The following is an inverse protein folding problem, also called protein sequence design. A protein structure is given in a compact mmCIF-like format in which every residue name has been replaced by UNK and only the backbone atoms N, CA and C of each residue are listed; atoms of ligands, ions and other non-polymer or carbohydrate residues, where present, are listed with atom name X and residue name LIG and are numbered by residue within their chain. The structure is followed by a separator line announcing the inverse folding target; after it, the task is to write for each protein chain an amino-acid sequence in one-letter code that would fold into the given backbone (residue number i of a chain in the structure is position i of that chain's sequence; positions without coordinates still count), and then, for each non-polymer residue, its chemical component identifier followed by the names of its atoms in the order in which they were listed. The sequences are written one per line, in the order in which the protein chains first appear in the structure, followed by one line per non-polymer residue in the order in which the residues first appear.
data_IF_374147497582
#
_entry.id   IF_374147497582
#
_cell.length_a   1.000
_cell.length_b   1.000
_cell.length_c   1.000
_cell.angle_alpha   90.00
_cell.angle_beta   90.00
_cell.angle_gamma   90.00
#
_symmetry.space_group_name_H-M   'P 1'
#
loop_
_entity.id
_entity.type
_entity.pdbx_description
1 polymer ?
#
# COMPACT_ATOMS: atom_id res chain seq x y z
N UNK A 1 -40.02 -40.09 -58.28
CA UNK A 1 -38.95 -40.51 -57.75
C UNK A 1 -37.76 -39.52 -57.41
N UNK A 2 -37.77 -39.09 -56.26
CA UNK A 2 -36.99 -37.82 -55.56
C UNK A 2 -35.58 -38.62 -56.01
N UNK A 3 -34.87 -37.73 -56.91
CA UNK A 3 -33.72 -37.83 -57.38
C UNK A 3 -32.34 -37.81 -56.16
N UNK A 4 -32.00 -39.07 -55.29
CA UNK A 4 -31.41 -39.13 -54.39
C UNK A 4 -29.88 -38.55 -54.94
N UNK A 5 -29.42 -38.09 -55.68
CA UNK A 5 -28.44 -37.20 -56.19
C UNK A 5 -28.46 -35.63 -55.54
N UNK A 6 -29.89 -35.52 -56.04
CA UNK A 6 -30.41 -33.79 -55.84
C UNK A 6 -30.33 -33.58 -54.12
N UNK A 7 -30.42 -35.07 -53.62
CA UNK A 7 -30.39 -34.80 -51.60
C UNK A 7 -28.68 -34.38 -51.22
N UNK A 8 -27.95 -35.34 -52.05
CA UNK A 8 -26.81 -35.07 -51.93
C UNK A 8 -26.01 -33.81 -52.37
N UNK A 9 -26.26 -33.44 -53.20
CA UNK A 9 -25.88 -32.09 -53.73
C UNK A 9 -26.13 -31.08 -53.04
N UNK A 10 -27.92 -30.94 -52.33
CA UNK A 10 -28.01 -30.01 -51.53
C UNK A 10 -27.41 -29.90 -50.20
N UNK A 11 -27.26 -31.35 -49.66
CA UNK A 11 -26.53 -31.51 -48.38
C UNK A 11 -25.16 -30.88 -48.52
N UNK A 12 -24.62 -31.13 -49.74
CA UNK A 12 -23.11 -30.62 -49.73
C UNK A 12 -23.20 -29.66 -49.85
N UNK A 13 -23.69 -28.64 -50.25
CA UNK A 13 -24.18 -27.22 -50.89
C UNK A 13 -24.11 -26.77 -49.55
N UNK A 14 -24.99 -27.08 -48.39
CA UNK A 14 -25.40 -26.14 -46.97
C UNK A 14 -24.13 -26.64 -45.91
N UNK A 15 -23.35 -27.58 -46.29
CA UNK A 15 -22.11 -27.82 -45.60
C UNK A 15 -21.41 -27.11 -46.17
N UNK A 16 -20.98 -26.59 -46.83
CA UNK A 16 -20.01 -25.61 -47.44
C UNK A 16 -20.34 -24.40 -47.08
N UNK A 17 -21.81 -23.87 -47.14
CA UNK A 17 -22.12 -22.99 -47.21
C UNK A 17 -22.19 -22.71 -45.38
N UNK A 18 -22.33 -23.82 -44.38
CA UNK A 18 -21.89 -23.76 -43.08
C UNK A 18 -20.71 -22.78 -42.94
N UNK A 19 -19.72 -23.72 -43.85
CA UNK A 19 -18.00 -23.48 -43.55
C UNK A 19 -17.77 -22.27 -44.02
N UNK A 20 -18.23 -21.48 -44.83
CA UNK A 20 -18.06 -20.40 -45.47
C UNK A 20 -18.65 -19.10 -44.12
N UNK A 21 -19.44 -19.51 -44.11
CA UNK A 21 -19.84 -18.60 -42.83
C UNK A 21 -19.36 -18.71 -41.55
N UNK A 22 -18.77 -19.90 -41.24
CA UNK A 22 -18.24 -20.24 -39.75
C UNK A 22 -17.03 -19.51 -40.29
N UNK A 23 -16.37 -19.45 -41.37
CA UNK A 23 -15.00 -18.97 -41.46
C UNK A 23 -15.38 -17.49 -41.59
N UNK A 24 -16.33 -17.01 -41.84
CA UNK A 24 -17.04 -15.68 -41.78
C UNK A 24 -16.97 -15.25 -40.55
N UNK A 25 -17.63 -15.56 -39.77
CA UNK A 25 -18.01 -15.48 -38.11
C UNK A 25 -16.74 -15.29 -37.25
N UNK A 26 -15.58 -16.62 -37.75
CA UNK A 26 -14.16 -17.45 -37.40
C UNK A 26 -13.06 -15.17 -36.81
N UNK A 27 -13.52 -14.66 -38.82
CA UNK A 27 -12.95 -13.47 -38.85
C UNK A 27 -13.66 -12.40 -38.36
N UNK A 28 -14.83 -12.63 -37.90
CA UNK A 28 -15.40 -11.90 -37.17
C UNK A 28 -15.02 -11.49 -36.00
N UNK A 29 -14.95 -12.44 -35.47
CA UNK A 29 -14.94 -12.68 -33.96
C UNK A 29 -13.27 -12.02 -33.62
N UNK A 30 -12.36 -12.44 -35.10
CA UNK A 30 -10.71 -11.91 -34.48
C UNK A 30 -11.03 -10.22 -34.88
N UNK A 31 -12.34 -9.68 -35.45
CA UNK A 31 -12.13 -8.21 -35.70
C UNK A 31 -12.85 -7.38 -34.59
N UNK A 32 -13.72 -7.82 -33.82
CA UNK A 32 -14.54 -7.06 -32.95
C UNK A 32 -13.88 -7.10 -31.77
N UNK A 33 -12.58 -7.19 -31.48
CA UNK A 33 -12.17 -7.60 -30.17
C UNK A 33 -10.84 -5.94 -30.25
N UNK A 34 -11.65 -4.91 -30.36
CA UNK A 34 -10.53 -3.49 -29.44
C UNK A 34 -10.99 -3.95 -28.32
N UNK A 35 -10.41 -4.80 -27.39
CA UNK A 35 -10.25 -4.77 -26.09
C UNK A 35 -8.44 -4.29 -26.17
N UNK A 36 -7.94 -3.67 -25.34
CA UNK A 36 -6.37 -3.43 -25.50
C UNK A 36 -6.16 -5.03 -24.92
N UNK A 37 -5.23 -5.58 -25.28
CA UNK A 37 -4.68 -7.04 -24.55
C UNK A 37 -3.35 -6.66 -23.91
N UNK A 38 -3.10 -6.78 -23.01
CA UNK A 38 -1.75 -6.48 -22.36
C UNK A 38 -0.85 -6.74 -22.85
N UNK A 39 0.29 -5.55 -23.48
CA UNK A 39 1.49 -5.93 -23.46
C UNK A 39 2.27 -6.92 -22.70
N UNK A 40 3.14 -8.12 -23.48
CA UNK A 40 4.53 -9.14 -22.84
C UNK A 40 4.81 -8.85 -22.09
N UNK A 41 4.70 -9.51 -20.66
CA UNK A 41 5.56 -9.69 -20.01
C UNK A 41 6.93 -9.06 -19.97
N UNK A 42 6.67 -7.78 -19.46
CA UNK A 42 7.90 -7.42 -18.87
C UNK A 42 7.45 -7.07 -17.66
N UNK A 43 7.62 -8.08 -16.59
CA UNK A 43 7.33 -8.44 -15.05
C UNK A 43 8.83 -7.37 -14.96
N UNK A 44 8.19 -5.79 -14.52
CA UNK A 44 9.19 -4.56 -14.73
C UNK A 44 9.68 -5.04 -13.48
N UNK A 45 10.75 -5.15 -12.52
CA UNK A 45 11.37 -5.38 -11.23
C UNK A 45 11.15 -4.28 -10.79
N UNK A 46 11.74 -3.32 -11.04
CA UNK A 46 11.40 -2.30 -10.97
C UNK A 46 10.16 -1.10 -10.06
N UNK A 47 9.03 -1.88 -10.42
CA UNK A 47 7.31 -1.51 -10.02
C UNK A 47 7.40 -1.88 -8.54
N UNK A 48 7.80 -3.16 -8.79
CA UNK A 48 8.24 -4.16 -7.44
C UNK A 48 8.75 -3.58 -6.45
N UNK A 49 9.92 -3.63 -6.84
CA UNK A 49 11.04 -2.95 -6.29
C UNK A 49 10.74 -1.34 -5.30
N UNK A 50 9.98 -0.52 -6.02
CA UNK A 50 9.50 0.92 -5.70
C UNK A 50 8.48 0.59 -4.87
N UNK A 51 8.14 -0.42 -4.87
CA UNK A 51 7.14 -0.92 -3.70
C UNK A 51 7.19 -1.01 -2.20
N UNK A 52 8.59 -1.49 -2.27
CA UNK A 52 9.99 -1.50 -1.50
C UNK A 52 10.53 0.09 -0.92
N UNK A 53 9.68 0.99 -0.94
CA UNK A 53 10.27 1.91 0.16
C UNK A 53 10.44 1.62 1.42
N UNK A 54 11.96 1.21 1.84
CA UNK A 54 12.57 0.85 2.87
C UNK A 54 12.10 1.45 3.75
N UNK A 55 11.24 1.40 5.03
CA UNK A 55 10.08 1.70 5.82
C UNK A 55 11.27 2.46 6.68
N UNK A 56 12.11 1.74 7.45
CA UNK A 56 13.34 2.21 8.35
C UNK A 56 14.24 4.03 7.68
N UNK A 57 13.91 3.84 6.24
CA UNK A 57 14.72 5.30 5.17
C UNK A 57 13.32 6.26 5.59
N UNK A 58 12.63 5.97 5.19
CA UNK A 58 11.09 6.38 5.87
C UNK A 58 10.93 7.48 7.16
N UNK A 59 10.99 6.20 7.96
CA UNK A 59 11.29 6.58 9.58
C UNK A 59 11.85 6.88 9.68
N UNK A 60 13.26 7.22 9.26
CA UNK A 60 14.33 7.87 9.80
C UNK A 60 14.21 9.20 10.60
N UNK A 61 15.05 9.54 11.85
CA UNK A 61 15.23 10.74 12.16
C UNK A 61 15.22 11.87 11.49
N UNK A 62 16.30 11.95 10.09
CA UNK A 62 16.84 12.71 9.44
C UNK A 62 15.36 12.81 8.13
N UNK A 63 14.41 12.24 8.45
CA UNK A 63 13.23 12.22 6.94
C UNK A 63 12.49 13.00 7.96
N UNK A 64 11.99 12.39 8.93
CA UNK A 64 10.63 12.62 9.92
C UNK A 64 10.61 14.14 10.31
N UNK A 65 11.64 14.14 11.45
CA UNK A 65 11.84 15.34 12.02
C UNK A 65 11.63 16.83 11.10
N UNK A 66 12.48 16.92 9.89
CA UNK A 66 12.40 18.27 9.47
C UNK A 66 10.67 18.76 8.15
N UNK A 67 10.18 17.26 8.25
CA UNK A 67 8.83 17.01 7.73
C UNK A 67 7.48 17.39 8.89
N UNK A 68 7.81 17.27 9.87
CA UNK A 68 7.13 17.52 11.61
C UNK A 68 7.19 18.92 12.10
N UNK A 69 8.70 19.30 11.83
CA UNK A 69 8.98 20.70 11.62
C UNK A 69 8.28 21.86 11.07
N UNK A 70 8.08 21.42 9.62
CA UNK A 70 7.86 22.14 8.58
C UNK A 70 6.35 21.99 8.37
N UNK A 71 5.60 20.94 8.69
CA UNK A 71 4.67 20.51 8.39
C UNK A 71 3.16 20.80 9.83
N UNK A 72 3.94 20.37 10.36
CA UNK A 72 3.22 20.25 11.93
C UNK A 72 2.38 18.84 12.22
N UNK A 73 2.24 17.82 11.07
CA UNK A 73 1.76 16.88 10.67
C UNK A 73 2.76 16.04 10.63
N UNK A 74 2.74 14.38 11.05
CA UNK A 74 2.97 13.35 10.18
C UNK A 74 3.22 12.92 8.99
N UNK A 75 4.10 12.68 8.53
CA UNK A 75 3.77 11.89 6.71
C UNK A 75 2.72 11.01 6.60
N UNK A 76 2.13 10.72 5.38
CA UNK A 76 0.67 9.80 5.20
C UNK A 76 1.15 8.71 5.45
N UNK A 77 2.69 7.95 5.23
CA UNK A 77 2.70 6.80 5.72
C UNK A 77 2.66 6.08 6.88
N UNK A 78 2.31 6.93 8.45
CA UNK A 78 1.97 6.87 9.86
C UNK A 78 0.68 6.51 9.63
N UNK A 79 -0.04 5.79 10.80
CA UNK A 79 -1.05 4.94 11.33
C UNK A 79 -1.17 4.80 12.56
N UNK A 80 -2.04 4.93 12.73
CA UNK A 80 -2.39 5.11 14.60
C UNK A 80 -2.29 3.66 14.90
N UNK A 81 -2.03 3.09 16.06
CA UNK A 81 -2.69 1.74 16.41
C UNK A 81 -3.49 1.47 16.53
N UNK A 82 -4.73 2.18 17.16
CA UNK A 82 -5.98 1.67 16.58
C UNK A 82 -6.48 1.23 15.14
N UNK A 83 -6.23 1.88 14.06
CA UNK A 83 -6.31 1.64 12.41
C UNK A 83 -5.50 0.53 12.26
N UNK A 84 -3.93 0.52 12.56
CA UNK A 84 -3.50 -0.53 12.69
C UNK A 84 -3.97 -1.78 13.08
N UNK A 85 -4.12 -2.26 14.17
CA UNK A 85 -5.14 -3.35 14.87
C UNK A 85 -6.20 -3.78 14.39
N UNK A 86 -6.98 -2.96 13.83
CA UNK A 86 -8.66 -2.96 12.97
C UNK A 86 -8.23 -3.50 11.52
N UNK A 87 -6.86 -3.28 11.23
CA UNK A 87 -6.23 -4.20 9.70
C UNK A 87 -5.44 -5.22 9.98
N UNK A 88 -5.46 -5.83 11.09
CA UNK A 88 -4.96 -6.90 11.71
C UNK A 88 -3.30 -7.34 11.99
N UNK A 89 -2.95 -5.75 12.45
CA UNK A 89 -1.46 -5.86 13.05
C UNK A 89 -1.85 -6.06 14.49
N UNK A 90 -1.09 -7.12 14.73
CA UNK A 90 -0.53 -7.80 16.37
C UNK A 90 0.57 -7.75 16.65
N UNK A 91 0.86 -6.87 17.75
CA UNK A 91 2.55 -5.95 18.24
C UNK A 91 3.14 -7.12 18.27
N UNK A 92 2.29 -8.14 19.72
CA UNK A 92 3.55 -9.47 19.59
C UNK A 92 3.89 -10.34 18.76
N UNK A 93 3.07 -10.34 17.57
CA UNK A 93 3.63 -11.05 16.04
C UNK A 93 4.76 -10.39 15.44
N UNK A 94 5.19 -9.16 15.45
CA UNK A 94 5.71 -7.93 14.78
C UNK A 94 5.16 -8.25 13.43
N UNK A 95 4.14 -8.26 13.10
CA UNK A 95 3.52 -8.39 11.41
C UNK A 95 2.90 -7.26 10.85
N UNK A 96 4.00 -6.00 11.25
CA UNK A 96 2.93 -4.61 10.60
C UNK A 96 3.11 -4.37 9.65
N UNK A 97 4.29 -5.19 8.92
CA UNK A 97 4.65 -4.63 7.20
C UNK A 97 4.18 -5.86 6.57
N UNK A 98 3.98 -7.03 7.17
CA UNK A 98 2.69 -7.94 6.60
C UNK A 98 1.51 -7.59 6.32
N UNK A 99 0.88 -7.58 7.20
CA UNK A 99 -0.66 -6.76 6.93
C UNK A 99 -1.05 -5.24 6.67
N UNK A 100 0.18 -4.07 6.67
CA UNK A 100 0.71 -3.14 5.95
C UNK A 100 1.81 -3.11 5.43
N UNK A 101 1.78 -2.87 4.34
CA UNK A 101 3.60 -2.79 3.71
C UNK A 101 3.05 -1.40 3.68
N UNK A 102 4.68 -0.60 4.17
CA UNK A 102 5.01 0.48 3.77
C UNK A 102 4.61 1.75 5.21
N UNK A 103 3.56 0.85 5.93
CA UNK A 103 3.30 2.04 7.14
C UNK A 103 4.42 1.41 8.35
N UNK A 104 4.18 2.43 9.10
CA UNK A 104 4.52 2.69 10.37
C UNK A 104 3.94 3.21 11.21
N UNK A 105 3.86 3.13 12.80
CA UNK A 105 2.85 3.41 13.94
C UNK A 105 2.97 4.66 14.21
N UNK A 106 1.97 5.64 14.19
CA UNK A 106 2.12 6.81 14.66
C UNK A 106 1.49 7.71 14.48
N UNK A 107 1.20 9.09 15.60
CA UNK A 107 -0.14 10.08 15.53
C UNK A 107 -1.33 9.34 16.89
N UNK A 108 -0.75 8.72 17.36
CA UNK A 108 -1.52 8.39 18.87
C UNK A 108 -1.39 9.29 19.99
N UNK A 109 -2.16 10.12 20.33
CA UNK A 109 -1.63 11.29 22.31
C UNK A 109 -0.45 10.13 22.56
N UNK A 110 0.38 11.13 22.88
CA UNK A 110 1.51 10.63 24.28
C UNK A 110 0.54 11.69 25.82
N UNK A 111 0.27 10.78 26.38
CA UNK A 111 -0.42 11.55 27.88
C UNK A 111 0.52 12.61 28.37
N UNK A 112 2.29 11.88 28.26
CA UNK A 112 3.42 12.55 29.23
C UNK A 112 2.35 12.51 30.67
N UNK A 113 2.40 11.49 30.85
CA UNK A 113 2.18 10.96 32.16
C UNK A 113 3.06 11.52 33.42
N UNK A 114 4.60 11.02 33.21
CA UNK A 114 5.81 11.22 34.06
C UNK A 114 6.00 12.73 34.10
N UNK A 115 5.12 13.41 33.19
CA UNK A 115 5.86 15.21 33.16
C UNK A 115 7.14 15.34 32.72
N UNK A 116 7.61 14.03 32.05
CA UNK A 116 8.94 14.94 31.83
C UNK A 116 9.87 15.92 30.92
N UNK A 117 8.25 16.03 29.94
CA UNK A 117 7.86 16.88 28.84
C UNK A 117 7.40 18.60 29.40
N UNK A 118 7.71 19.56 28.65
CA UNK A 118 6.63 20.82 29.29
C UNK A 118 5.52 20.66 29.12
N UNK A 119 4.59 21.37 30.13
CA UNK A 119 3.04 21.33 30.58
C UNK A 119 2.63 23.07 30.20
N UNK A 120 1.45 22.48 29.58
CA UNK A 120 0.90 24.05 29.28
C UNK A 120 -0.62 23.88 28.50
N UNK A 121 -1.39 24.73 29.44
CA UNK A 121 -2.74 24.34 28.91
C UNK A 121 -2.80 24.25 27.66
N UNK A 122 -3.87 23.28 27.02
CA UNK A 122 -4.59 23.33 25.71
C UNK A 122 -2.92 22.60 24.97
N UNK A 123 -2.03 22.27 25.49
CA UNK A 123 -1.09 21.62 25.06
C UNK A 123 -1.17 20.01 24.78
N UNK A 124 -1.17 19.44 23.58
CA UNK A 124 -1.30 17.89 23.26
C UNK A 124 0.02 17.51 22.39
N UNK A 125 0.28 16.59 23.46
CA UNK A 125 1.47 15.53 22.42
C UNK A 125 1.03 14.25 21.70
N UNK A 126 1.80 14.24 20.70
CA UNK A 126 1.66 13.13 19.76
C UNK A 126 2.61 12.25 20.20
N UNK A 127 2.58 10.68 19.16
CA UNK A 127 3.73 9.92 19.35
C UNK A 127 3.69 9.25 18.06
N UNK A 128 5.05 8.84 17.43
CA UNK A 128 5.38 8.45 16.14
C UNK A 128 6.75 7.32 16.42
N UNK A 129 6.49 6.41 15.43
CA UNK A 129 7.68 5.26 15.63
C UNK A 129 9.14 6.01 14.85
N UNK A 130 10.37 5.86 15.35
CA UNK A 130 11.44 6.19 14.61
C UNK A 130 12.12 5.12 13.73
N UNK A 131 12.62 5.04 13.00
CA UNK A 131 13.88 3.93 12.46
C UNK A 131 13.28 2.98 12.84
N UNK A 132 12.21 2.72 12.14
CA UNK A 132 11.21 1.13 12.31
C UNK A 132 11.42 -0.13 10.72
N UNK A 133 12.04 -0.81 10.83
CA UNK A 133 12.62 -2.02 10.04
C UNK A 133 11.79 -2.95 9.85
N UNK A 134 10.27 -3.14 9.85
CA UNK A 134 9.16 -3.75 9.49
C UNK A 134 9.43 -4.94 10.21
N UNK A 135 10.05 -5.25 11.91
CA UNK A 135 10.13 -6.41 12.71
C UNK A 135 9.34 -6.03 13.63
N UNK A 136 9.66 -6.18 15.41
CA UNK A 136 9.03 -5.83 16.27
C UNK A 136 9.45 -4.10 16.16
N UNK A 137 8.32 -3.01 17.06
CA UNK A 137 8.36 -2.11 17.38
C UNK A 137 9.71 -1.60 18.04
N UNK A 138 10.88 -0.83 17.38
CA UNK A 138 12.04 -0.76 18.67
C UNK A 138 11.59 0.52 20.12
N UNK A 139 12.79 1.16 20.02
CA UNK A 139 12.45 1.94 21.38
C UNK A 139 12.46 3.69 21.25
N UNK A 140 12.29 3.88 19.54
CA UNK A 140 13.08 5.08 19.27
C UNK A 140 11.16 5.93 18.84
N UNK A 141 10.95 7.45 19.54
CA UNK A 141 10.10 7.73 18.79
C UNK A 141 10.29 9.11 18.68
N UNK A 142 9.43 9.81 18.10
CA UNK A 142 9.41 11.56 18.06
C UNK A 142 8.00 11.38 18.95
N UNK A 143 8.10 12.44 19.58
CA UNK A 143 7.20 13.28 19.99
C UNK A 143 7.18 14.87 19.88
N UNK A 144 5.64 15.17 19.49
CA UNK A 144 5.56 16.39 19.17
C UNK A 144 4.60 16.91 19.49
N UNK A 145 4.52 18.68 19.93
CA UNK A 145 3.33 19.08 20.61
C UNK A 145 2.33 19.74 19.30
N UNK A 146 0.75 19.85 19.53
CA UNK A 146 -0.06 20.66 18.97
C UNK A 146 0.64 21.89 18.43
N UNK A 147 1.24 22.89 19.33
CA UNK A 147 2.03 23.59 19.52
C UNK A 147 3.44 24.06 19.07
N UNK A 148 3.92 22.85 18.72
CA UNK A 148 5.36 22.81 17.66
C UNK A 148 6.20 22.45 18.17
N UNK A 149 6.35 22.03 19.50
CA UNK A 149 7.26 21.32 20.53
C UNK A 149 7.90 19.89 19.50
N UNK A 150 8.92 20.06 19.36
CA UNK A 150 9.57 18.28 18.83
C UNK A 150 10.62 18.16 19.84
N UNK A 151 10.69 17.00 20.27
CA UNK A 151 11.47 15.70 21.00
C UNK A 151 11.42 14.47 20.61
N UNK A 152 13.08 13.90 20.85
CA UNK A 152 13.26 12.18 20.46
C UNK A 152 13.92 11.49 21.47
N UNK A 153 13.24 10.35 21.50
CA UNK A 153 13.25 9.40 22.82
C UNK A 153 13.87 8.12 22.17
N UNK A 154 15.12 7.52 22.84
CA UNK A 154 15.58 6.16 21.66
C UNK A 154 15.43 5.24 22.96
N UNK A 155 14.62 5.41 23.94
CA UNK A 155 15.12 5.06 25.01
C UNK A 155 13.61 4.33 26.07
N UNK A 156 12.36 4.19 25.19
CA UNK A 156 11.33 4.01 25.50
C UNK A 156 10.58 4.94 26.68
N UNK A 157 10.75 6.04 26.13
CA UNK A 157 10.33 7.38 27.17
C UNK A 157 10.81 8.00 28.65
N UNK A 158 11.82 7.12 28.30
CA UNK A 158 12.83 7.34 29.47
C UNK A 158 13.46 8.68 29.61
N UNK A 159 14.24 9.26 28.30
CA UNK A 159 14.95 10.39 28.40
C UNK A 159 14.59 11.28 26.92
N UNK A 160 14.32 12.90 27.08
CA UNK A 160 13.93 12.82 25.55
C UNK A 160 15.31 13.90 25.35
N UNK A 161 15.30 14.58 24.28
CA UNK A 161 15.83 15.19 23.54
C UNK A 161 15.17 16.46 22.36
N UNK A 162 15.42 17.66 22.84
CA UNK A 162 14.54 18.66 22.28
C UNK A 162 15.68 18.67 20.62
N UNK A 163 14.25 19.01 19.59
CA UNK A 163 15.06 19.06 18.20
C UNK A 163 14.46 20.65 17.83
#
# INVERSE_FOLDING_TARGET
MKNRSTSIIIFLLSVILGILLFNTFLLRKSTDSNEIAPISKVENPILDQAKKQHIDELTSVSVVVPYVKKNGQLPDYYITKSEARNKGWVASKGNLCDVLPGRAIGGDIFTNRERNLPTKKGRIYYEADLNYNCVRRNADRLVFSNDGLIFITYDHYNTFEKQ
#
